data_IF_200183970082
#
_entry.id   IF_200183970082
#
_cell.length_a   1.000
_cell.length_b   1.000
_cell.length_c   1.000
_cell.angle_alpha   90.00
_cell.angle_beta   90.00
_cell.angle_gamma   90.00
#
_symmetry.space_group_name_H-M   'P 1'
#
loop_
_entity.id
_entity.type
_entity.pdbx_description
1 polymer ?
#
# COMPACT_ATOMS: atom_id res chain seq x y z
N UNK A 1 15.71 10.49 8.11
CA UNK A 1 15.30 10.91 7.00
C UNK A 1 15.86 12.14 6.97
N UNK A 2 15.63 12.64 5.22
CA UNK A 2 16.56 13.99 5.11
C UNK A 2 16.01 15.49 5.48
N UNK A 3 16.06 16.28 5.75
CA UNK A 3 15.56 17.82 6.35
C UNK A 3 15.02 18.51 5.10
N UNK A 4 14.83 17.48 4.52
CA UNK A 4 14.55 18.19 3.10
C UNK A 4 12.87 18.83 3.15
N UNK A 5 12.91 19.93 2.41
CA UNK A 5 11.19 20.61 2.43
C UNK A 5 10.17 19.49 1.32
N UNK A 6 8.96 19.92 1.62
CA UNK A 6 8.37 19.27 0.63
C UNK A 6 8.47 19.19 -0.88
N UNK A 7 9.22 20.42 -1.45
CA UNK A 7 9.37 20.86 -2.76
C UNK A 7 10.68 19.99 -3.60
N UNK A 8 11.63 19.90 -1.66
CA UNK A 8 13.12 19.36 -2.51
C UNK A 8 12.47 17.30 -2.87
N UNK A 9 11.42 17.40 -1.69
CA UNK A 9 11.17 15.79 -1.65
C UNK A 9 11.07 15.33 -3.44
N UNK A 10 9.88 16.25 -3.67
CA UNK A 10 9.19 15.78 -4.89
C UNK A 10 10.00 15.78 -6.02
N UNK A 11 11.43 16.46 -6.06
CA UNK A 11 11.99 16.57 -6.87
C UNK A 11 13.52 15.14 -6.36
N UNK A 12 13.82 15.31 -5.82
CA UNK A 12 15.35 14.26 -5.35
C UNK A 12 15.33 12.97 -4.86
N UNK A 13 14.16 12.77 -4.18
CA UNK A 13 14.13 11.39 -2.98
C UNK A 13 14.33 10.17 -4.55
N UNK A 14 14.70 9.45 -3.86
CA UNK A 14 15.15 8.21 -4.72
C UNK A 14 15.85 7.96 -6.42
N UNK A 15 16.39 9.83 -6.07
CA UNK A 15 17.92 10.16 -7.23
C UNK A 15 18.50 10.72 -6.74
N UNK A 16 18.77 10.91 -5.55
CA UNK A 16 19.77 11.56 -4.48
C UNK A 16 21.28 11.51 -5.55
N UNK A 17 22.16 10.30 -6.03
CA UNK A 17 22.87 10.09 -6.60
C UNK A 17 22.62 9.97 -7.80
N UNK A 18 23.63 9.94 -8.88
CA UNK A 18 23.57 9.66 -10.23
C UNK A 18 23.45 8.15 -10.62
N UNK A 19 23.01 7.95 -11.49
CA UNK A 19 22.98 6.51 -12.38
C UNK A 19 24.75 6.06 -11.84
N UNK A 20 25.12 4.74 -11.09
CA UNK A 20 26.40 4.63 -11.25
C UNK A 20 27.44 3.81 -12.33
N UNK A 21 26.64 3.46 -13.03
CA UNK A 21 27.48 2.69 -14.07
C UNK A 21 27.02 3.77 -15.35
N UNK A 22 26.51 4.42 -15.25
CA UNK A 22 26.31 5.82 -16.50
C UNK A 22 26.64 7.36 -16.52
N UNK A 23 26.40 7.64 -14.83
CA UNK A 23 26.58 8.88 -14.31
C UNK A 23 25.60 10.01 -14.89
N UNK A 24 24.34 8.88 -15.47
CA UNK A 24 23.14 9.88 -16.00
C UNK A 24 22.38 10.41 -14.42
N UNK A 25 22.10 11.80 -14.62
CA UNK A 25 21.41 12.63 -13.50
C UNK A 25 19.99 11.86 -13.62
N UNK A 26 19.24 11.91 -14.79
CA UNK A 26 17.88 11.30 -14.91
C UNK A 26 18.13 9.44 -14.29
N UNK A 27 16.57 9.29 -14.43
CA UNK A 27 16.35 8.39 -13.83
C UNK A 27 15.79 7.10 -15.14
N UNK A 28 17.19 6.15 -15.10
CA UNK A 28 17.15 4.92 -15.96
C UNK A 28 16.11 4.70 -16.05
N UNK A 29 15.53 4.24 -17.56
CA UNK A 29 14.67 3.13 -17.38
C UNK A 29 15.05 1.39 -17.46
N UNK A 30 14.68 0.86 -17.02
CA UNK A 30 15.35 -0.81 -16.43
C UNK A 30 14.56 -1.08 -17.23
N UNK A 31 14.17 -1.41 -17.91
CA UNK A 31 13.49 -2.46 -18.97
C UNK A 31 13.94 -3.98 -19.07
N UNK A 32 13.43 -4.30 -17.85
CA UNK A 32 14.37 -5.90 -17.79
C UNK A 32 13.19 -6.92 -16.69
N UNK A 33 13.36 -8.27 -16.98
CA UNK A 33 12.73 -9.34 -16.65
C UNK A 33 13.47 -9.67 -15.06
N UNK A 34 14.89 -10.06 -15.20
CA UNK A 34 15.05 -10.79 -14.23
C UNK A 34 16.93 -9.99 -13.99
N UNK A 35 17.40 -10.12 -12.90
CA UNK A 35 18.50 -9.95 -12.35
C UNK A 35 19.30 -10.71 -11.85
N UNK A 36 20.71 -11.01 -12.66
CA UNK A 36 22.06 -11.91 -12.36
C UNK A 36 21.82 -11.59 -10.91
N UNK A 37 22.52 -13.13 -10.27
CA UNK A 37 23.32 -13.13 -9.10
C UNK A 37 24.82 -13.67 -9.16
N UNK A 38 25.27 -13.11 -8.06
CA UNK A 38 26.70 -13.66 -7.90
C UNK A 38 26.84 -14.86 -8.14
N UNK A 39 26.53 -15.84 -7.32
CA UNK A 39 26.68 -16.82 -6.98
C UNK A 39 24.85 -17.22 -6.20
N UNK A 40 24.86 -18.91 -6.18
CA UNK A 40 24.01 -19.72 -5.29
C UNK A 40 23.64 -19.17 -4.05
N UNK A 41 24.63 -18.68 -3.34
CA UNK A 41 24.41 -17.55 -1.88
C UNK A 41 23.70 -16.41 -1.36
N UNK A 42 24.19 -15.53 -2.42
CA UNK A 42 23.77 -14.34 -2.86
C UNK A 42 21.77 -14.61 -3.49
N UNK A 43 21.56 -15.22 -4.16
CA UNK A 43 20.35 -15.58 -4.42
C UNK A 43 19.77 -15.92 -3.22
N UNK A 44 20.19 -17.10 -2.84
CA UNK A 44 19.30 -17.35 -1.30
C UNK A 44 19.56 -16.29 -0.36
N UNK A 45 20.00 -15.16 0.13
CA UNK A 45 20.40 -14.08 0.75
C UNK A 45 18.97 -13.05 0.09
N UNK A 46 19.29 -12.80 -1.16
CA UNK A 46 17.79 -12.33 -1.06
C UNK A 46 16.44 -12.81 -1.30
N UNK A 47 16.18 -14.02 -1.69
CA UNK A 47 15.22 -14.44 -1.22
C UNK A 47 14.63 -15.04 0.16
N UNK A 48 16.26 -14.56 0.95
CA UNK A 48 15.60 -14.71 2.24
C UNK A 48 15.45 -13.63 3.28
N UNK A 49 15.28 -12.57 2.01
CA UNK A 49 15.36 -11.29 2.92
C UNK A 49 16.55 -10.64 3.78
N UNK A 50 16.88 -11.54 3.67
CA UNK A 50 19.03 -10.94 4.49
C UNK A 50 19.50 -10.15 3.57
N UNK A 51 19.38 -9.87 2.17
CA UNK A 51 20.53 -8.89 1.61
C UNK A 51 19.22 -8.01 0.86
N UNK A 52 19.36 -6.90 0.63
CA UNK A 52 18.23 -6.06 -0.04
C UNK A 52 18.72 -5.96 -1.92
N UNK A 53 17.99 -5.96 -2.58
CA UNK A 53 18.24 -5.51 -4.07
C UNK A 53 17.15 -6.01 -4.71
N UNK A 54 17.60 -6.28 -6.14
CA UNK A 54 16.65 -6.58 -7.26
C UNK A 54 16.49 -8.50 -7.54
N UNK A 55 15.33 -8.75 -7.81
CA UNK A 55 15.79 -10.11 -7.99
C UNK A 55 15.05 -10.14 -9.48
N UNK A 56 13.41 -10.09 -9.53
CA UNK A 56 12.61 -10.11 -10.83
C UNK A 56 11.59 -8.80 -10.78
N UNK A 57 11.36 -7.84 -12.61
CA UNK A 57 11.10 -7.18 -12.33
C UNK A 57 9.99 -6.87 -11.87
N UNK A 58 8.86 -7.77 -11.86
CA UNK A 58 7.74 -8.07 -10.80
C UNK A 58 7.44 -8.14 -9.01
N UNK A 59 8.87 -8.48 -8.52
CA UNK A 59 8.72 -7.89 -7.17
C UNK A 59 9.89 -6.53 -7.32
N UNK A 60 10.63 -6.49 -7.97
CA UNK A 60 11.83 -5.16 -7.72
C UNK A 60 12.26 -4.95 -9.23
N UNK A 61 12.15 -3.24 -9.61
CA UNK A 61 13.05 -2.86 -10.56
C UNK A 61 13.22 -1.51 -10.23
N UNK A 62 14.34 -0.70 -10.23
CA UNK A 62 15.24 0.06 -9.59
C UNK A 62 14.65 1.48 -10.61
N UNK A 63 14.09 1.58 -11.74
CA UNK A 63 13.22 2.45 -12.24
C UNK A 63 11.59 2.88 -11.18
N UNK A 64 10.85 1.76 -11.06
CA UNK A 64 9.62 1.64 -10.12
C UNK A 64 10.17 2.29 -8.14
N UNK A 65 11.17 1.82 -7.94
CA UNK A 65 11.68 1.84 -7.22
C UNK A 65 12.16 3.35 -6.29
N UNK A 66 12.61 4.34 -7.19
CA UNK A 66 12.36 5.90 -7.34
C UNK A 66 11.09 6.33 -7.12
N UNK A 67 9.87 5.73 -7.56
CA UNK A 67 8.93 6.15 -7.85
C UNK A 67 8.00 6.16 -6.50
N UNK A 68 8.86 4.56 -5.61
CA UNK A 68 8.02 3.97 -4.07
C UNK A 68 8.17 4.93 -3.12
N UNK A 69 10.02 4.98 -3.23
CA UNK A 69 10.91 6.00 -2.23
C UNK A 69 9.74 7.30 -2.30
N UNK A 70 9.58 7.99 -3.43
CA UNK A 70 9.27 9.39 -3.39
C UNK A 70 8.09 9.67 -2.57
N UNK A 71 6.90 8.78 -3.14
CA UNK A 71 5.61 8.64 -2.67
C UNK A 71 5.61 8.63 -1.42
N UNK A 72 6.05 7.10 -1.16
CA UNK A 72 6.95 6.71 0.92
C UNK A 72 7.16 8.20 1.18
N UNK A 73 8.29 9.53 1.15
CA UNK A 73 8.46 10.06 1.74
C UNK A 73 7.87 11.19 1.73
N UNK A 74 6.97 11.71 0.37
CA UNK A 74 5.84 12.84 0.69
C UNK A 74 4.73 12.45 1.65
N UNK A 75 3.98 11.41 1.59
CA UNK A 75 3.26 10.81 2.51
C UNK A 75 3.49 10.54 3.72
N UNK A 76 5.08 10.71 3.97
CA UNK A 76 5.56 10.20 5.48
C UNK A 76 5.27 9.04 5.70
N UNK A 77 5.89 7.78 5.25
CA UNK A 77 5.29 6.65 5.14
C UNK A 77 6.64 6.08 5.23
N UNK A 78 7.01 4.28 5.46
CA UNK A 78 8.29 3.99 5.84
C UNK A 78 8.60 3.38 4.45
N UNK A 79 7.54 3.24 3.84
CA UNK A 79 7.77 2.39 2.35
C UNK A 79 6.35 2.42 1.36
N UNK A 80 6.62 2.12 0.35
CA UNK A 80 5.63 2.19 -0.68
C UNK A 80 5.95 0.68 -1.51
N UNK A 81 4.74 0.57 -2.36
CA UNK A 81 4.48 -0.25 -3.77
C UNK A 81 3.49 0.26 -4.87
N UNK A 82 4.38 -0.30 -5.81
CA UNK A 82 3.98 0.33 -7.00
C UNK A 82 3.17 -0.42 -7.91
N UNK A 83 1.98 -0.29 -8.37
CA UNK A 83 0.85 -1.36 -9.02
C UNK A 83 0.61 -0.83 -9.94
N UNK A 84 0.24 -1.46 -10.98
CA UNK A 84 -0.54 -1.30 -12.22
C UNK A 84 -1.60 -0.33 -12.65
N UNK A 85 -2.62 -0.14 -11.06
CA UNK A 85 -3.47 0.76 -11.54
C UNK A 85 -3.82 1.26 -9.84
N UNK A 86 -4.79 2.34 -9.54
CA UNK A 86 -5.70 2.33 -8.66
C UNK A 86 -6.42 1.55 -7.75
N UNK A 87 -7.32 0.50 -8.51
CA UNK A 87 -7.92 -0.54 -8.61
C UNK A 87 -6.99 -1.74 -7.95
N UNK A 88 -5.90 -2.14 -8.68
CA UNK A 88 -4.83 -2.95 -8.01
C UNK A 88 -4.46 -2.84 -6.78
N UNK A 89 -4.14 -1.48 -6.04
CA UNK A 89 -3.57 -1.02 -5.20
C UNK A 89 -4.93 -1.20 -3.70
N UNK A 90 -5.56 -0.82 -4.27
CA UNK A 90 -7.18 -1.11 -3.47
C UNK A 90 -7.16 -2.61 -3.32
N UNK A 91 -7.37 -3.32 -4.11
CA UNK A 91 -7.32 -4.63 -4.06
C UNK A 91 -6.49 -5.43 -3.54
N UNK A 92 -5.22 -5.58 -3.69
CA UNK A 92 -4.15 -5.89 -3.48
C UNK A 92 -3.91 -5.43 -1.45
N UNK A 93 -4.74 -4.36 -0.85
CA UNK A 93 -4.42 -4.07 0.29
C UNK A 93 -5.67 -4.68 0.69
N UNK A 94 -6.33 -4.68 0.33
CA UNK A 94 -7.73 -5.56 0.85
C UNK A 94 -7.54 -6.72 1.00
N UNK A 95 -6.82 -7.58 0.24
CA UNK A 95 -6.47 -9.21 -0.43
C UNK A 95 -5.82 -9.13 1.06
N UNK A 96 -4.52 -8.72 1.43
CA UNK A 96 -3.77 -8.71 2.17
C UNK A 96 -4.01 -8.65 3.79
N UNK A 97 -5.39 -7.87 3.53
CA UNK A 97 -6.18 -7.82 5.12
C UNK A 97 -7.20 -8.23 5.62
N UNK A 98 -7.48 -8.95 4.25
CA UNK A 98 -8.94 -9.91 4.41
C UNK A 98 -9.19 -11.68 4.00
N UNK A 99 -9.38 -12.17 4.37
CA UNK A 99 -9.60 -13.31 3.40
C UNK A 99 -11.19 -13.77 3.79
N UNK A 100 -11.47 -14.81 3.03
CA UNK A 100 -12.53 -15.49 3.44
C UNK A 100 -13.65 -15.81 4.74
N UNK A 101 -14.79 -14.95 4.75
CA UNK A 101 -15.04 -15.10 6.00
C UNK A 101 -14.75 -13.75 6.92
N UNK A 102 -14.02 -12.87 6.49
CA UNK A 102 -13.24 -11.43 6.94
C UNK A 102 -14.26 -10.23 6.64
N UNK A 103 -14.12 -9.20 6.77
CA UNK A 103 -15.35 -8.26 6.92
C UNK A 103 -14.51 -6.52 6.90
N UNK A 104 -14.89 -5.79 6.20
CA UNK A 104 -14.64 -4.62 6.26
C UNK A 104 -15.51 -3.30 6.42
N UNK A 105 -15.32 -2.94 6.70
CA UNK A 105 -16.02 -1.18 7.09
C UNK A 105 -15.38 -0.48 6.41
N UNK A 106 -16.31 -0.03 5.28
CA UNK A 106 -15.89 1.33 4.36
C UNK A 106 -17.02 2.64 4.26
N UNK A 107 -16.58 3.63 4.02
CA UNK A 107 -17.28 5.05 3.79
C UNK A 107 -18.58 4.39 2.71
N UNK A 108 -19.31 4.99 2.99
CA UNK A 108 -20.26 4.82 1.65
C UNK A 108 -19.69 5.88 0.60
N UNK A 109 -19.52 6.67 0.99
CA UNK A 109 -19.14 7.92 -0.26
C UNK A 109 -18.16 7.91 -0.94
N UNK A 110 -17.58 6.63 -1.34
CA UNK A 110 -16.41 6.03 -1.89
C UNK A 110 -16.19 6.11 -3.49
N UNK A 111 -15.55 6.23 -4.34
CA UNK A 111 -15.00 5.95 -6.14
C UNK A 111 -15.91 4.45 -6.01
N UNK A 112 -17.39 4.68 -7.04
CA UNK A 112 -17.89 3.94 -7.46
C UNK A 112 -17.00 2.26 -7.69
N UNK A 113 -15.58 2.46 -8.58
CA UNK A 113 -15.08 1.17 -8.81
C UNK A 113 -14.75 0.59 -7.04
N UNK A 114 -14.49 1.60 -6.49
CA UNK A 114 -14.08 1.01 -5.35
C UNK A 114 -14.99 0.07 -4.18
N UNK A 115 -16.23 1.00 -4.56
CA UNK A 115 -17.61 0.29 -4.12
C UNK A 115 -18.42 -0.53 -4.51
N UNK A 116 -17.68 -1.30 -6.17
CA UNK A 116 -18.44 -2.22 -6.80
C UNK A 116 -17.74 -3.36 -5.95
N UNK A 117 -16.03 -3.28 -6.14
CA UNK A 117 -15.08 -4.14 -5.70
C UNK A 117 -15.35 -4.66 -4.18
N UNK A 118 -15.93 -3.79 -3.11
CA UNK A 118 -16.08 -4.13 -2.01
C UNK A 118 -17.41 -4.92 -1.53
N UNK A 119 -18.72 -4.29 -2.79
CA UNK A 119 -20.10 -5.05 -2.60
C UNK A 119 -20.12 -5.83 -3.34
N UNK A 120 -19.48 -6.47 -4.57
CA UNK A 120 -19.74 -7.04 -5.26
C UNK A 120 -18.89 -8.09 -5.57
N UNK A 121 -17.40 -7.95 -5.94
CA UNK A 121 -16.83 -8.59 -6.70
C UNK A 121 -15.97 -9.69 -5.09
N UNK A 122 -15.40 -8.85 -4.41
CA UNK A 122 -14.63 -9.16 -2.94
C UNK A 122 -15.80 -10.63 -2.34
N UNK A 123 -17.28 -10.33 -2.53
CA UNK A 123 -18.11 -10.74 -1.85
C UNK A 123 -18.14 -12.25 -2.14
N UNK A 124 -17.89 -12.19 -3.84
CA UNK A 124 -17.47 -13.89 -4.02
C UNK A 124 -16.59 -14.48 -3.75
N UNK A 125 -15.22 -13.48 -3.12
CA UNK A 125 -14.47 -14.94 -2.67
C UNK A 125 -14.59 -14.34 -0.98
N UNK A 126 -15.62 -14.72 -0.27
CA UNK A 126 -16.37 -14.54 1.02
C UNK A 126 -15.81 -13.12 1.90
N UNK A 127 -15.49 -12.32 1.52
CA UNK A 127 -15.40 -10.89 2.03
C UNK A 127 -15.80 -10.28 2.41
N UNK A 128 -17.05 -10.00 2.93
CA UNK A 128 -18.38 -8.75 3.15
C UNK A 128 -17.68 -7.41 3.38
N UNK A 129 -18.61 -6.07 3.39
CA UNK A 129 -18.72 -4.73 3.74
C UNK A 129 -19.86 -4.27 4.35
N UNK A 130 -20.10 -3.30 5.52
CA UNK A 130 -20.91 -2.74 5.61
C UNK A 130 -20.48 -1.37 5.24
N UNK A 131 -21.15 -0.50 4.42
CA UNK A 131 -20.98 0.97 3.89
C UNK A 131 -21.62 1.30 4.91
N UNK A 132 -20.93 2.83 5.89
CA UNK A 132 -21.56 3.60 6.81
C UNK A 132 -21.32 4.95 6.38
N UNK A 133 -21.83 5.74 7.10
CA UNK A 133 -21.76 7.19 7.29
C UNK A 133 -19.99 7.42 8.09
N UNK A 134 -18.94 7.78 7.42
CA UNK A 134 -17.98 8.37 8.08
C UNK A 134 -17.73 9.50 9.14
N UNK A 135 -19.33 10.42 8.63
CA UNK A 135 -19.08 11.72 9.44
C UNK A 135 -20.28 11.39 10.69
N UNK A 136 -20.84 9.60 11.66
CA UNK A 136 -21.15 9.30 12.01
C UNK A 136 -20.48 7.96 12.67
N UNK A 137 -19.41 8.65 13.83
CA UNK A 137 -18.60 7.79 14.64
C UNK A 137 -19.32 6.26 15.16
N UNK A 138 -20.70 6.71 15.32
CA UNK A 138 -21.48 5.93 16.24
C UNK A 138 -21.71 4.91 15.53
N UNK A 139 -22.21 5.00 14.15
CA UNK A 139 -22.53 4.68 12.62
C UNK A 139 -21.18 3.77 12.35
N UNK A 140 -19.96 3.79 12.55
CA UNK A 140 -18.80 3.57 12.10
C UNK A 140 -18.66 2.67 13.13
N UNK A 141 -18.64 2.31 14.54
CA UNK A 141 -18.71 1.59 15.78
C UNK A 141 -19.36 0.65 15.67
N UNK A 142 -20.69 0.84 15.38
CA UNK A 142 -21.54 -0.42 15.72
C UNK A 142 -21.55 -1.35 14.08
N UNK A 143 -20.86 -0.48 13.33
CA UNK A 143 -20.22 -1.73 11.97
C UNK A 143 -19.18 -2.40 12.51
N UNK A 144 -18.30 -2.70 13.15
CA UNK A 144 -17.49 -3.23 13.49
C UNK A 144 -17.88 -4.36 13.69
N UNK A 145 -17.53 -5.68 13.49
CA UNK A 145 -17.72 -7.03 13.83
C UNK A 145 -16.31 -7.86 14.37
N UNK A 146 -16.56 -8.54 15.12
CA UNK A 146 -15.44 -9.46 15.80
C UNK A 146 -14.40 -9.68 14.40
N UNK A 147 -14.83 -10.33 13.19
CA UNK A 147 -14.16 -10.30 11.96
C UNK A 147 -13.76 -9.54 10.99
N UNK A 148 -13.62 -8.15 11.73
CA UNK A 148 -13.91 -7.13 10.60
C UNK A 148 -11.61 -6.64 10.76
N UNK A 149 -12.01 -6.78 9.75
CA UNK A 149 -10.33 -6.15 9.53
C UNK A 149 -9.43 -5.09 8.96
N UNK A 150 -10.34 -4.11 8.50
CA UNK A 150 -9.74 -2.84 8.40
C UNK A 150 -11.32 -1.56 8.64
N UNK A 151 -11.03 -0.48 8.64
CA UNK A 151 -12.09 0.66 7.84
C UNK A 151 -10.97 1.22 6.67
N UNK A 152 -12.20 1.93 5.95
CA UNK A 152 -11.88 1.92 4.37
C UNK A 152 -12.54 3.11 4.63
N UNK A 153 -11.40 4.31 3.67
CA UNK A 153 -11.96 5.16 3.31
C UNK A 153 -11.27 6.42 2.18
N UNK A 154 -12.02 7.51 1.36
CA UNK A 154 -11.29 8.40 0.68
C UNK A 154 -11.22 9.30 1.74
N UNK A 155 -9.95 10.36 1.60
CA UNK A 155 -9.68 11.57 2.14
C UNK A 155 -11.08 12.78 1.47
N UNK A 156 -11.47 12.70 0.12
CA UNK A 156 -12.61 13.54 -0.47
C UNK A 156 -13.16 12.52 -1.19
N UNK A 157 -14.46 12.26 -0.53
CA UNK A 157 -15.59 11.55 -1.85
C UNK A 157 -15.73 11.55 -2.71
N UNK A 158 -16.03 10.92 -3.38
CA UNK A 158 -16.26 10.51 -5.32
C UNK A 158 -17.75 10.09 -5.31
N UNK A 159 -18.88 10.67 -5.65
CA UNK A 159 -18.54 12.15 -6.22
C UNK A 159 -19.40 13.31 -4.97
N UNK A 160 -19.08 12.58 -4.04
CA UNK A 160 -19.99 13.99 -3.00
C UNK A 160 -19.09 15.14 -2.33
N UNK A 161 -18.18 14.53 -2.50
CA UNK A 161 -16.84 15.74 -1.99
C UNK A 161 -16.82 15.68 -0.33
N UNK A 162 -17.50 14.78 -0.16
CA UNK A 162 -17.00 14.66 1.28
C UNK A 162 -16.01 14.65 2.21
N UNK A 163 -15.39 15.11 3.08
CA UNK A 163 -14.44 15.03 4.21
C UNK A 163 -14.37 14.42 5.34
N UNK A 164 -13.86 13.11 5.43
CA UNK A 164 -14.15 12.48 7.23
C UNK A 164 -13.05 13.39 7.94
N UNK A 165 -13.42 13.24 9.14
CA UNK A 165 -12.46 13.79 10.04
C UNK A 165 -11.45 12.00 10.41
N UNK A 166 -10.35 12.11 9.84
CA UNK A 166 -9.29 11.30 9.67
C UNK A 166 -8.77 10.58 10.99
N UNK A 167 -8.44 11.74 11.69
CA UNK A 167 -8.14 11.52 13.07
C UNK A 167 -9.08 10.85 13.97
N UNK A 168 -10.35 10.73 14.06
CA UNK A 168 -11.27 10.69 15.04
C UNK A 168 -11.48 9.20 14.07
N UNK A 169 -11.53 8.91 13.15
CA UNK A 169 -11.62 7.74 12.48
C UNK A 169 -10.15 6.56 12.74
N UNK A 170 -9.29 6.89 12.67
CA UNK A 170 -7.97 6.23 12.77
C UNK A 170 -8.10 5.94 14.78
N UNK A 171 -8.49 6.93 16.08
CA UNK A 171 -8.58 6.80 16.97
C UNK A 171 -9.39 5.36 16.98
N UNK A 172 -10.85 5.60 16.99
CA UNK A 172 -11.95 4.85 16.49
C UNK A 172 -11.56 3.44 15.83
N UNK A 173 -10.64 3.22 15.07
CA UNK A 173 -9.99 2.09 13.95
C UNK A 173 -8.78 1.30 15.51
N UNK A 174 -8.18 1.94 15.58
CA UNK A 174 -7.17 1.54 16.59
C UNK A 174 -7.34 1.36 17.52
N UNK A 175 -8.65 1.61 18.49
CA UNK A 175 -9.46 0.98 19.79
C UNK A 175 -9.36 -0.32 19.28
N UNK A 176 -10.39 -0.58 18.12
CA UNK A 176 -10.67 -2.12 17.70
C UNK A 176 -9.27 -3.13 17.28
N UNK A 177 -8.33 -2.43 16.75
CA UNK A 177 -6.73 -3.08 16.69
C UNK A 177 -7.15 -3.20 15.13
N UNK A 178 -7.92 -2.27 14.80
CA UNK A 178 -7.98 -2.23 13.11
C UNK A 178 -6.91 -1.47 12.08
N UNK A 179 -6.34 -1.39 11.46
CA UNK A 179 -5.86 -0.32 10.78
C UNK A 179 -6.74 0.52 9.98
N UNK A 180 -6.21 1.63 9.36
CA UNK A 180 -7.66 2.35 8.83
C UNK A 180 -6.43 2.67 7.64
N UNK A 181 -7.35 2.64 5.81
CA UNK A 181 -6.72 2.70 4.88
C UNK A 181 -7.39 3.46 4.06
N UNK A 182 -6.72 4.95 4.04
CA UNK A 182 -7.51 5.83 3.27
C UNK A 182 -6.67 5.95 1.72
N UNK A 183 -7.67 5.82 0.95
CA UNK A 183 -7.42 6.53 -0.49
C UNK A 183 -6.98 7.86 -0.27
N UNK A 184 -5.94 8.41 -1.11
CA UNK A 184 -5.71 9.72 -1.04
C UNK A 184 -5.06 10.38 -2.07
N UNK A 185 -6.54 9.54 -3.38
CA UNK A 185 -6.22 9.70 -4.68
C UNK A 185 -6.20 11.28 -4.85
N UNK A 186 -7.64 12.11 -4.17
CA UNK A 186 -8.24 13.28 -4.75
C UNK A 186 -7.13 14.55 -3.91
N UNK A 187 -6.56 14.01 -2.67
CA UNK A 187 -6.24 14.92 -1.46
C UNK A 187 -4.41 15.31 -1.93
N UNK A 188 -3.86 13.59 -2.63
CA UNK A 188 -2.42 13.95 -2.67
C UNK A 188 -1.52 14.09 -1.69
N UNK A 189 -0.16 13.90 -1.41
CA UNK A 189 0.35 14.25 -0.42
C UNK A 189 0.73 15.84 -0.20
N UNK A 190 0.09 16.63 -1.23
CA UNK A 190 0.05 17.95 -1.25
C UNK A 190 -0.79 18.82 -0.74
N UNK A 191 -1.79 18.00 -1.00
CA UNK A 191 -3.27 18.70 -0.17
C UNK A 191 -3.31 18.34 1.43
N UNK A 192 -3.13 17.06 1.51
CA UNK A 192 -3.64 16.07 2.69
C UNK A 192 -2.12 15.15 2.57
N UNK A 193 -1.53 14.76 3.99
CA UNK A 193 -0.82 13.45 4.14
C UNK A 193 -1.89 12.51 5.40
N UNK A 194 -2.47 11.96 5.00
CA UNK A 194 -3.54 10.75 5.68
C UNK A 194 -2.84 10.21 6.99
N UNK A 195 -1.17 9.90 6.82
CA UNK A 195 -0.31 9.27 7.81
C UNK A 195 -0.11 10.44 8.86
N UNK A 196 -0.42 11.42 8.74
CA UNK A 196 -0.13 12.64 10.02
C UNK A 196 -1.32 12.51 10.52
N UNK A 197 -2.37 12.05 9.84
CA UNK A 197 -3.67 11.75 10.25
C UNK A 197 -4.30 11.04 10.95
N UNK A 198 -3.46 9.99 11.50
CA UNK A 198 -3.14 8.42 12.14
C UNK A 198 -3.79 7.32 11.12
N UNK A 199 -3.93 7.58 9.75
CA UNK A 199 -3.83 6.61 8.78
C UNK A 199 -2.66 5.34 8.80
N UNK A 200 -2.61 4.04 8.38
CA UNK A 200 -1.98 3.07 8.54
C UNK A 200 -1.43 3.03 6.99
N UNK A 201 -2.91 2.82 6.07
CA UNK A 201 -2.17 2.80 5.11
C UNK A 201 -2.93 3.62 3.80
N UNK A 202 -1.92 4.15 3.05
CA UNK A 202 -2.83 4.96 2.24
C UNK A 202 -2.86 4.42 0.55
N UNK A 203 -3.31 4.36 -0.03
CA UNK A 203 -3.82 4.08 -1.97
C UNK A 203 -3.79 5.16 -2.34
N UNK A 204 -2.80 5.19 -3.43
CA UNK A 204 -3.73 6.22 -4.19
C UNK A 204 -3.83 5.44 -5.92
N UNK A 205 -4.78 5.80 -6.85
CA UNK A 205 -5.02 5.91 -8.56
C UNK A 205 -3.70 6.84 -9.00
N UNK A 206 -2.57 6.76 -9.05
CA UNK A 206 -1.88 7.02 -9.55
C UNK A 206 -2.14 7.98 -11.07
N UNK A 207 -2.77 7.00 -11.78
CA UNK A 207 -3.31 7.66 -12.69
C UNK A 207 -4.38 8.94 -12.84
N UNK A 208 -4.57 9.57 -11.65
CA UNK A 208 -5.31 10.79 -11.60
C UNK A 208 -4.39 12.31 -11.20
N UNK A 209 -4.00 12.26 -9.88
CA UNK A 209 -2.86 14.05 -9.47
C UNK A 209 -2.11 13.84 -9.51
N UNK A 210 -1.46 12.50 -9.06
CA UNK A 210 -0.03 12.17 -9.07
C UNK A 210 0.24 12.24 -9.90
N UNK A 211 0.18 11.40 -11.19
CA UNK A 211 0.44 11.38 -12.71
C UNK A 211 0.02 13.23 -13.30
N UNK A 212 -0.66 13.18 -13.19
CA UNK A 212 -1.11 14.71 -13.28
C UNK A 212 -1.43 15.33 -15.06
N UNK A 213 -1.38 14.12 -16.10
CA UNK A 213 -1.56 14.69 -16.98
C UNK A 213 -2.54 13.62 -18.25
N UNK A 214 -3.39 12.45 -16.81
CA UNK A 214 -3.74 11.66 -18.00
C UNK A 214 -3.27 10.91 -19.06
N UNK A 215 -2.08 10.71 -18.88
CA UNK A 215 -1.54 10.04 -20.21
C UNK A 215 -0.72 8.70 -19.45
N UNK A 216 -0.82 8.16 -18.32
CA UNK A 216 -0.14 6.86 -17.78
C UNK A 216 -1.09 6.24 -16.78
N UNK A 217 -1.01 5.10 -16.46
CA UNK A 217 -2.15 4.25 -15.59
C UNK A 217 -0.87 3.85 -14.51
N UNK A 218 -1.01 3.88 -13.22
CA UNK A 218 -0.69 3.66 -12.49
C UNK A 218 -1.06 3.48 -10.98
N UNK A 219 -0.54 2.91 -9.62
CA UNK A 219 -1.77 2.58 -8.56
C UNK A 219 -0.18 2.73 -7.23
N UNK A 220 -0.63 2.88 -5.83
CA UNK A 220 0.39 2.84 -5.24
C UNK A 220 -0.21 2.71 -3.83
N UNK A 221 0.64 1.58 -2.78
CA UNK A 221 0.37 1.56 -1.52
C UNK A 221 0.96 2.20 -0.72
N UNK A 222 0.92 2.65 0.24
CA UNK A 222 2.43 3.46 1.41
C UNK A 222 1.75 3.40 2.84
N UNK A 223 2.73 2.26 3.23
CA UNK A 223 3.17 1.75 4.55
C UNK A 223 3.30 3.07 5.74
N UNK A 224 2.47 3.21 6.26
CA UNK A 224 2.94 4.10 7.45
C UNK A 224 4.05 3.84 8.25
N UNK A 225 4.15 2.15 8.34
CA UNK A 225 4.97 1.73 9.52
C UNK A 225 4.42 1.57 11.06
N UNK A 226 3.35 2.06 11.00
CA UNK A 226 2.81 2.67 12.99
C UNK A 226 2.21 1.49 13.68
N UNK A 227 1.08 0.55 12.51
CA UNK A 227 0.60 -0.05 13.00
C UNK A 227 1.06 -1.44 13.60
N UNK A 228 0.93 -2.07 14.53
CA UNK A 228 1.50 -3.04 15.31
C UNK A 228 0.43 -4.03 14.62
N UNK A 229 1.05 -5.01 13.91
CA UNK A 229 0.60 -5.81 12.96
C UNK A 229 0.40 -7.20 13.97
N UNK A 230 1.27 -7.59 14.90
CA UNK A 230 1.22 -8.23 15.49
C UNK A 230 0.22 -8.41 17.05
N UNK A 231 0.26 -7.05 17.19
CA UNK A 231 -0.79 -6.75 18.80
C UNK A 231 -2.42 -7.39 18.85
N UNK A 232 -3.04 -7.56 17.70
CA UNK A 232 -4.26 -7.65 17.16
C UNK A 232 -4.68 -9.01 17.47
N UNK A 233 -3.63 -9.85 16.91
CA UNK A 233 -3.92 -11.35 16.55
C UNK A 233 -4.56 -11.41 14.96
N UNK A 234 -5.17 -10.58 14.47
CA UNK A 234 -6.15 -10.42 13.19
C UNK A 234 -5.22 -10.47 12.24
N UNK A 235 -3.49 -10.27 12.03
CA UNK A 235 -2.89 -10.35 10.75
C UNK A 235 -1.82 -11.61 10.75
N UNK A 236 -1.73 -12.78 10.83
CA UNK A 236 -1.34 -13.83 11.26
C UNK A 236 -0.52 -14.14 9.80
N UNK A 237 -0.91 -13.73 8.75
CA UNK A 237 -0.65 -13.74 7.56
C UNK A 237 1.21 -12.84 7.23
N UNK A 238 1.02 -11.39 8.01
CA UNK A 238 1.78 -10.80 8.24
C UNK A 238 2.77 -10.87 9.52
N UNK A 239 2.47 -11.70 10.78
CA UNK A 239 2.95 -11.22 11.82
C UNK A 239 3.53 -12.58 12.52
N UNK A 240 2.63 -13.98 12.02
CA UNK A 240 3.29 -15.38 12.21
C UNK A 240 3.94 -15.76 10.84
N UNK A 241 5.05 -17.02 11.30
CA UNK A 241 5.66 -17.64 10.48
C UNK A 241 4.53 -18.56 8.98
N UNK A 242 5.10 -17.17 7.74
CA UNK A 242 3.95 -17.27 6.90
C UNK A 242 4.50 -18.94 5.75
N UNK A 243 3.60 -20.21 5.74
CA UNK A 243 4.16 -20.83 5.01
C UNK A 243 4.07 -21.00 3.33
N UNK A 244 3.52 -19.88 2.71
CA UNK A 244 3.86 -19.31 1.54
C UNK A 244 4.98 -18.46 1.84
N UNK A 245 5.87 -18.18 2.31
CA UNK A 245 6.96 -17.81 1.87
C UNK A 245 8.55 -18.16 3.32
N UNK A 246 8.33 -19.41 2.80
CA UNK A 246 9.29 -20.55 3.70
C UNK A 246 9.33 -20.15 5.18
N UNK A 247 8.18 -20.03 5.73
CA UNK A 247 7.72 -19.78 7.27
C UNK A 247 8.83 -18.64 7.74
N UNK A 248 8.97 -17.81 6.60
CA UNK A 248 9.32 -16.16 7.74
C UNK A 248 8.20 -15.39 7.93
N UNK A 249 8.76 -14.65 9.80
CA UNK A 249 7.22 -14.06 9.67
C UNK A 249 8.04 -11.97 9.50
N UNK A 250 7.01 -11.54 8.59
CA UNK A 250 7.75 -10.74 7.84
C UNK A 250 7.86 -9.61 8.79
N UNK A 251 7.23 -9.12 10.19
CA UNK A 251 7.06 -8.75 11.36
C UNK A 251 8.86 -8.64 11.40
N UNK A 252 8.82 -9.70 11.84
CA UNK A 252 10.30 -10.23 12.60
C UNK A 252 11.38 -10.13 11.14
N UNK A 253 11.14 -10.14 10.09
CA UNK A 253 12.04 -10.37 9.21
C UNK A 253 12.43 -8.70 8.99
N UNK A 254 11.64 -7.63 8.93
CA UNK A 254 11.85 -6.17 8.02
C UNK A 254 10.82 -5.53 8.78
N UNK A 255 10.25 -5.43 10.48
CA UNK A 255 9.68 -4.49 11.15
C UNK A 255 8.71 -3.73 10.67
N UNK A 256 9.17 -2.21 10.48
CA UNK A 256 8.03 -1.72 10.17
C UNK A 256 7.50 -1.53 8.57
N UNK A 257 8.58 -1.85 7.88
CA UNK A 257 7.56 -2.00 5.93
C UNK A 257 7.69 -3.70 5.97
N UNK A 258 6.54 -4.48 7.20
CA UNK A 258 6.35 -5.71 6.87
C UNK A 258 5.34 -5.97 5.87
N UNK A 259 3.99 -4.69 5.88
CA UNK A 259 2.82 -4.76 5.22
C UNK A 259 3.54 -4.69 3.87
N UNK A 260 4.20 -3.86 3.55
CA UNK A 260 4.54 -3.23 2.04
C UNK A 260 5.67 -4.54 1.59
N UNK A 261 6.39 -5.34 2.49
CA UNK A 261 7.20 -6.26 1.93
C UNK A 261 6.04 -7.77 1.96
N UNK A 262 5.06 -8.11 2.89
CA UNK A 262 3.94 -8.94 2.19
C UNK A 262 3.16 -9.07 1.04
N UNK A 263 2.61 -7.73 1.22
CA UNK A 263 1.84 -7.87 -0.13
C UNK A 263 3.00 -7.77 -1.57
N UNK A 264 3.75 -7.10 -1.37
CA UNK A 264 5.33 -7.24 -2.64
C UNK A 264 5.93 -8.69 -2.82
N UNK A 265 5.99 -9.55 -1.79
CA UNK A 265 6.19 -10.80 -1.88
C UNK A 265 4.91 -12.30 -2.11
N UNK A 266 3.80 -11.70 -1.21
CA UNK A 266 2.82 -12.83 -1.97
C UNK A 266 1.30 -12.25 -2.37
N UNK A 267 0.79 -11.54 -2.52
CA UNK A 267 -0.12 -11.26 -3.65
C UNK A 267 0.11 -10.39 -4.92
N UNK A 268 1.03 -9.38 -4.90
CA UNK A 268 1.49 -9.17 -6.21
C UNK A 268 2.27 -10.19 -6.89
N UNK A 269 3.19 -10.91 -6.45
CA UNK A 269 4.17 -12.26 -6.80
C UNK A 269 3.25 -13.36 -7.40
N UNK A 270 1.84 -13.29 -7.18
CA UNK A 270 0.64 -14.14 -7.79
C UNK A 270 0.07 -14.16 -8.36
N UNK A 271 -0.40 -12.66 -7.98
CA UNK A 271 -1.84 -12.21 -8.68
C UNK A 271 -1.06 -10.85 -9.83
N UNK A 272 -0.56 -10.32 -9.76
CA UNK A 272 -0.14 -9.08 -10.44
C UNK A 272 0.41 -9.58 -12.23
N UNK A 273 -0.10 -9.32 -13.04
CA UNK A 273 -0.40 -9.89 -14.54
C UNK A 273 -0.15 -8.08 -14.80
N UNK A 274 1.56 -7.98 -15.73
CA UNK A 274 1.96 -7.03 -16.26
C UNK A 274 1.32 -7.62 -17.92
N UNK A 275 1.16 -6.62 -18.43
CA UNK A 275 0.61 -6.61 -20.05
C UNK A 275 1.97 -7.03 -20.90
N UNK A 276 3.25 -6.82 -20.48
CA UNK A 276 4.49 -7.20 -21.02
C UNK A 276 5.19 -8.72 -20.57
N UNK A 277 4.70 -9.79 -19.44
CA UNK A 277 4.71 -10.38 -18.71
C UNK A 277 4.60 -11.64 -20.09
N UNK A 278 3.48 -11.16 -20.82
CA UNK A 278 2.91 -12.27 -22.01
C UNK A 278 4.10 -12.43 -23.04
#
# INVERSE_FOLDING_TARGET
MSNYKFETLQLHVGQEQADPATDSRAVPIYQTTSYVFRNSQHAADRFGLADAGNIYGRLTNSTQDVFEKRIAALEGGVAALATASGAAAITYTIEALAQAGDHIVAQKTIYGGSYNLLEHTLTQFGVTTTFVDAHDLEEVENAIQPNTKAVYLETLGNPNSDIPDIDALAELAHKYGLPLVVDNTFGTPYLIRPIEHGADVVVHSATKFLGGHGTTLGGLIVDSGKFDWAASGKYPAIADPNPSYHGVSFVKAVGSAAFITYIRAIPVSYTHLRAHET
#
